data_IF_330950741729
#
_entry.id   IF_330950741729
#
_cell.length_a   1.000
_cell.length_b   1.000
_cell.length_c   1.000
_cell.angle_alpha   90.00
_cell.angle_beta   90.00
_cell.angle_gamma   90.00
#
_symmetry.space_group_name_H-M   'P 1'
#
loop_
_entity.id
_entity.type
_entity.pdbx_description
1 polymer ?
#
# COMPACT_ATOMS: atom_id res chain seq x y z
N UNK A 1 -4.04 2.95 -17.71
CA UNK A 1 -4.40 2.86 -16.26
C UNK A 1 -3.16 4.12 -15.84
N UNK A 2 -3.10 4.80 -14.57
CA UNK A 2 -1.98 5.56 -14.84
C UNK A 2 -1.34 4.89 -13.63
N UNK A 3 0.29 5.29 -13.84
CA UNK A 3 1.37 4.66 -12.42
C UNK A 3 0.79 5.32 -11.07
N UNK A 4 1.46 4.53 -10.26
CA UNK A 4 1.27 4.93 -8.66
C UNK A 4 2.29 5.12 -8.49
N UNK A 5 2.31 6.29 -8.15
CA UNK A 5 3.33 7.22 -7.14
C UNK A 5 3.89 6.01 -6.35
N UNK A 6 4.99 6.46 -5.40
CA UNK A 6 5.72 5.89 -4.18
C UNK A 6 4.95 6.87 -3.40
N UNK A 7 4.87 8.07 -2.75
CA UNK A 7 3.76 8.80 -2.93
C UNK A 7 2.19 8.27 -2.48
N UNK A 8 1.99 8.06 -3.08
CA UNK A 8 0.49 7.67 -3.30
C UNK A 8 0.27 6.25 -2.62
N UNK A 9 1.53 5.08 -2.62
CA UNK A 9 1.91 3.90 -2.12
C UNK A 9 1.49 4.06 -0.26
N UNK A 10 2.47 5.01 -0.42
CA UNK A 10 3.18 5.35 1.28
C UNK A 10 1.50 5.84 1.84
N UNK A 11 0.55 6.66 1.02
CA UNK A 11 -0.52 7.03 1.42
C UNK A 11 -1.65 6.27 2.03
N UNK A 12 -1.50 5.08 0.85
CA UNK A 12 -2.06 3.65 1.10
C UNK A 12 -2.02 3.22 2.33
N UNK A 13 -0.74 2.70 2.72
CA UNK A 13 -0.06 2.02 3.73
C UNK A 13 -0.08 2.69 4.98
N UNK A 14 -0.25 3.94 4.95
CA UNK A 14 -0.32 5.08 5.78
C UNK A 14 -2.42 4.70 6.23
N UNK A 15 -2.89 4.69 5.46
CA UNK A 15 -4.22 4.79 5.73
C UNK A 15 -4.58 3.51 6.10
N UNK A 16 -4.22 2.42 5.83
CA UNK A 16 -4.74 1.05 6.24
C UNK A 16 -3.76 0.88 8.05
N UNK A 17 -2.79 1.27 8.05
CA UNK A 17 -2.33 1.47 9.32
C UNK A 17 -3.35 1.92 10.32
N UNK A 18 -4.03 3.68 10.01
CA UNK A 18 -4.66 4.40 10.89
C UNK A 18 -5.95 3.30 11.20
N UNK A 19 -6.91 2.31 10.20
CA UNK A 19 -7.32 1.99 10.08
C UNK A 19 -7.42 0.83 11.18
N UNK A 20 -6.36 -0.09 11.14
CA UNK A 20 -6.40 -1.43 12.21
C UNK A 20 -4.91 -1.28 12.72
N UNK A 21 -4.50 -0.28 13.67
CA UNK A 21 -3.49 -0.76 14.34
C UNK A 21 -3.05 -1.76 14.88
N UNK A 22 -1.63 -1.98 14.67
CA UNK A 22 -1.10 -2.66 15.26
C UNK A 22 -1.45 -3.12 17.00
N UNK A 23 -2.03 -4.32 17.19
CA UNK A 23 -2.53 -4.33 18.65
C UNK A 23 -1.92 -5.30 19.49
N UNK A 24 -1.62 -4.47 20.47
CA UNK A 24 -0.57 -5.24 21.49
C UNK A 24 1.15 -4.98 21.19
N UNK A 25 2.26 -5.02 21.79
CA UNK A 25 3.71 -5.19 21.83
C UNK A 25 3.57 -5.88 20.28
N UNK A 26 3.19 -6.08 19.75
CA UNK A 26 3.62 -7.15 18.28
C UNK A 26 3.26 -5.69 17.15
N UNK A 27 4.93 -5.24 16.66
CA UNK A 27 5.03 -4.68 15.96
C UNK A 27 4.82 -5.17 14.26
N UNK A 28 3.81 -5.46 14.24
CA UNK A 28 2.99 -6.33 13.21
C UNK A 28 1.96 -5.23 12.12
N UNK A 29 2.31 -5.24 11.09
CA UNK A 29 1.51 -4.44 9.90
C UNK A 29 0.11 -5.17 10.04
N UNK A 30 -1.29 -4.51 10.14
CA UNK A 30 -2.11 -5.24 9.31
C UNK A 30 -2.07 -6.18 7.80
N UNK A 31 -2.68 -6.56 7.33
CA UNK A 31 -2.35 -7.43 6.26
C UNK A 31 -2.31 -6.54 4.76
N UNK A 32 -2.94 -5.76 4.86
CA UNK A 32 -3.15 -4.83 3.82
C UNK A 32 -2.11 -3.87 3.92
N UNK A 33 -1.39 -3.42 4.49
CA UNK A 33 -0.11 -2.49 4.86
C UNK A 33 0.70 -3.52 4.33
N UNK A 34 1.03 -4.60 5.28
CA UNK A 34 1.53 -5.59 5.22
C UNK A 34 2.45 -5.78 3.36
N UNK A 35 1.22 -5.90 2.83
CA UNK A 35 1.02 -6.66 1.29
C UNK A 35 1.50 -5.07 0.58
N UNK A 36 1.21 -4.15 0.76
CA UNK A 36 1.65 -2.78 0.02
C UNK A 36 2.96 -2.51 0.66
N UNK A 37 3.58 -2.52 1.42
CA UNK A 37 4.86 -2.80 1.92
C UNK A 37 6.01 -2.83 1.03
N UNK A 38 5.81 -4.56 0.75
CA UNK A 38 6.76 -4.69 -0.45
C UNK A 38 7.08 -4.35 -1.56
N UNK A 39 6.07 -3.99 -2.41
CA UNK A 39 6.11 -3.10 -3.55
C UNK A 39 6.81 -1.45 -3.32
N UNK A 40 6.33 -1.14 -2.37
CA UNK A 40 7.07 0.42 -1.91
C UNK A 40 8.45 0.28 -1.45
N UNK A 41 8.92 -0.83 -0.48
CA UNK A 41 10.41 -1.28 -0.62
C UNK A 41 11.25 -1.11 -1.32
N UNK A 42 10.59 -2.24 -2.97
CA UNK A 42 11.17 -2.36 -3.34
C UNK A 42 11.59 -1.47 -4.45
N UNK A 43 10.42 -0.14 -4.68
CA UNK A 43 10.46 1.25 -5.10
C UNK A 43 11.49 2.12 -4.49
N UNK A 44 11.98 2.23 -3.48
CA UNK A 44 12.88 2.48 -2.69
C UNK A 44 13.99 1.76 -2.90
N UNK A 45 14.59 0.70 -3.04
CA UNK A 45 16.00 0.09 -3.34
C UNK A 45 15.71 0.45 -5.02
N UNK A 46 15.13 0.03 -5.87
CA UNK A 46 15.24 0.08 -7.16
C UNK A 46 15.20 2.09 -7.47
N UNK A 47 15.58 2.58 -6.59
CA UNK A 47 15.31 4.54 -6.77
C UNK A 47 13.95 4.96 -7.75
N UNK A 48 13.04 4.19 -7.76
CA UNK A 48 11.72 4.19 -8.49
C UNK A 48 10.59 5.46 -7.65
N UNK A 49 10.06 5.95 -8.79
CA UNK A 49 9.36 7.16 -8.21
C UNK A 49 7.63 6.75 -8.11
N UNK A 50 7.48 5.56 -9.52
CA UNK A 50 5.99 5.22 -9.57
C UNK A 50 6.47 3.79 -10.31
N UNK A 51 4.67 3.33 -10.06
CA UNK A 51 5.17 2.03 -10.81
C UNK A 51 4.03 1.76 -11.58
N UNK A 52 3.49 1.07 -12.31
CA UNK A 52 2.50 0.50 -13.08
C UNK A 52 1.49 -0.52 -12.03
N UNK A 53 0.45 -0.55 -12.01
CA UNK A 53 -0.48 -1.29 -10.96
C UNK A 53 -0.26 -2.44 -11.13
N UNK A 54 0.14 -3.29 -12.13
CA UNK A 54 0.67 -4.42 -13.10
C UNK A 54 2.16 -4.85 -11.84
N UNK A 55 3.01 -4.25 -11.75
CA UNK A 55 3.72 -4.68 -10.57
C UNK A 55 3.49 -4.66 -9.30
N UNK A 56 2.42 -4.68 -8.93
CA UNK A 56 1.32 -5.55 -7.62
C UNK A 56 1.12 -6.67 -7.73
N UNK A 57 1.27 -7.17 -6.91
CA UNK A 57 1.12 -8.61 -6.74
C UNK A 57 -0.19 -8.55 -6.32
N UNK A 58 -0.93 -9.83 -6.39
CA UNK A 58 -2.21 -9.77 -6.06
C UNK A 58 -2.68 -9.57 -4.84
N UNK A 59 -1.96 -9.37 -3.85
CA UNK A 59 -2.29 -8.86 -2.43
C UNK A 59 -2.36 -7.42 -2.41
N UNK A 60 -1.02 -7.45 -2.63
CA UNK A 60 -0.85 -5.72 -2.73
C UNK A 60 -2.02 -4.85 -3.79
N UNK A 61 -2.22 -5.71 -4.69
CA UNK A 61 -3.47 -5.12 -5.88
C UNK A 61 -5.02 -4.96 -4.67
N UNK A 62 -4.85 -6.14 -4.48
CA UNK A 62 -6.54 -6.17 -3.52
C UNK A 62 -6.46 -5.34 -2.70
N UNK A 63 -5.54 -4.60 -1.87
CA UNK A 63 -5.44 -3.90 -0.75
C UNK A 63 -5.52 -2.41 -1.26
N UNK A 64 -4.35 -1.98 -2.41
CA UNK A 64 -4.62 -0.96 -3.28
C UNK A 64 -6.11 -0.43 -3.90
N UNK A 65 -6.94 -1.38 -4.55
CA UNK A 65 -8.13 -1.47 -5.10
C UNK A 65 -8.92 -1.11 -3.66
N UNK A 66 -9.09 -1.62 -2.53
CA UNK A 66 -9.65 -1.55 -1.65
C UNK A 66 -9.94 0.15 -0.80
N UNK A 67 -8.04 0.46 -0.71
CA UNK A 67 -7.98 1.99 -0.74
C UNK A 67 -8.51 2.75 -1.76
N UNK A 68 -8.42 2.82 -2.74
CA UNK A 68 -8.87 3.22 -3.87
C UNK A 68 -10.81 3.67 -3.81
N UNK A 69 -11.10 2.49 -3.40
CA UNK A 69 -12.49 2.54 -3.63
C UNK A 69 -13.47 3.09 -2.50
N UNK A 70 -12.41 2.74 -0.56
CA UNK A 70 -12.77 3.58 0.45
C UNK A 70 -12.47 5.36 0.21
N UNK A 71 -11.37 5.48 -0.52
CA UNK A 71 -10.98 6.85 -0.49
C UNK A 71 -11.75 8.07 -1.84
N UNK A 72 -12.30 7.02 -2.63
CA UNK A 72 -13.62 7.34 -4.14
C UNK A 72 -15.02 7.91 -2.52
N UNK A 73 -15.61 6.96 -1.56
CA UNK A 73 -16.68 6.65 -1.43
C UNK A 73 -17.31 7.40 0.17
N UNK A 74 -16.07 8.21 0.21
CA UNK A 74 -15.83 9.39 1.68
C UNK A 74 -15.71 10.69 0.61
#
# INVERSE_FOLDING_TARGET
>A
MSDISIHELEAAINFWRARSPSSGDELVLCKEASALSKPYALMIVQRQTALPPEGLDATAREAWNSYVRLKNGL
#
